data_IF_206918930469
#
_entry.id   IF_206918930469
#
_cell.length_a   1.000
_cell.length_b   1.000
_cell.length_c   1.000
_cell.angle_alpha   90.00
_cell.angle_beta   90.00
_cell.angle_gamma   90.00
#
_symmetry.space_group_name_H-M   'P 1'
#
loop_
_entity.id
_entity.type
_entity.pdbx_description
1 polymer ?
#
# COMPACT_ATOMS: atom_id res chain seq x y z
N UNK A 1 -0.02 0.96 -17.52
CA UNK A 1 -1.24 1.74 -17.85
C UNK A 1 -2.16 0.89 -18.58
N UNK A 2 -1.91 -0.36 -19.18
CA UNK A 2 -3.18 -0.65 -19.96
C UNK A 2 -4.06 -1.82 -19.01
N UNK A 3 -3.68 -2.62 -17.87
CA UNK A 3 -4.83 -2.92 -17.08
C UNK A 3 -6.10 -2.02 -16.91
N UNK A 4 -5.63 -0.61 -16.01
CA UNK A 4 -6.57 0.49 -15.36
C UNK A 4 -6.98 0.19 -16.65
N UNK A 5 -6.85 0.70 -17.90
CA UNK A 5 -7.76 1.49 -19.14
C UNK A 5 -8.38 0.88 -19.61
N UNK A 6 -8.76 -0.74 -20.14
CA UNK A 6 -9.36 -1.61 -20.10
C UNK A 6 -10.54 -2.12 -19.09
N UNK A 7 -9.76 -2.02 -18.07
CA UNK A 7 -10.58 -1.74 -16.53
C UNK A 7 -11.91 -0.95 -16.61
N UNK A 8 -11.45 -0.20 -16.87
CA UNK A 8 -12.41 1.80 -16.99
C UNK A 8 -13.04 1.15 -17.94
N UNK A 9 -12.78 0.88 -19.16
CA UNK A 9 -13.71 0.96 -20.49
C UNK A 9 -14.49 -0.01 -19.96
N UNK A 10 -14.69 -1.24 -19.60
CA UNK A 10 -15.54 -2.38 -18.62
C UNK A 10 -16.22 -1.66 -18.21
N UNK A 11 -15.51 -0.90 -16.59
CA UNK A 11 -16.88 -0.43 -16.11
C UNK A 11 -17.45 0.13 -16.44
N UNK A 12 -16.80 1.32 -17.17
CA UNK A 12 -18.03 2.54 -17.32
C UNK A 12 -19.43 1.74 -18.21
N UNK A 13 -19.46 0.42 -19.09
CA UNK A 13 -20.79 0.09 -19.35
C UNK A 13 -21.37 -0.46 -18.40
N UNK A 14 -20.90 -1.22 -17.34
CA UNK A 14 -21.44 -1.55 -16.05
C UNK A 14 -22.44 -0.88 -15.61
N UNK A 15 -24.08 -1.07 -14.97
CA UNK A 15 -25.30 -0.21 -14.31
C UNK A 15 -24.64 -0.15 -13.42
N UNK A 16 -23.23 -0.38 -12.62
CA UNK A 16 -23.08 -0.48 -11.05
C UNK A 16 -21.76 0.53 -11.13
N UNK A 17 -21.24 0.70 -12.06
CA UNK A 17 -19.80 1.41 -12.24
C UNK A 17 -18.50 0.41 -11.88
N UNK A 18 -17.82 0.66 -11.06
CA UNK A 18 -16.41 -0.24 -10.76
C UNK A 18 -15.52 0.94 -9.84
N UNK A 19 -15.06 0.08 -9.00
CA UNK A 19 -13.74 0.58 -8.09
C UNK A 19 -12.16 -0.27 -8.34
N UNK A 20 -11.28 0.84 -8.81
CA UNK A 20 -10.19 0.02 -9.21
C UNK A 20 -9.09 0.43 -7.63
N UNK A 21 -8.22 -0.82 -7.18
CA UNK A 21 -7.66 -0.44 -6.20
C UNK A 21 -6.01 -0.65 -6.90
N UNK A 22 -5.44 0.52 -6.54
CA UNK A 22 -4.28 0.24 -6.82
C UNK A 22 -3.39 0.29 -5.81
N UNK A 23 -2.16 -0.71 -5.59
CA UNK A 23 -1.40 -1.12 -4.67
C UNK A 23 -0.29 -0.91 -4.82
N UNK A 24 0.17 0.29 -3.51
CA UNK A 24 1.65 1.02 -3.63
C UNK A 24 2.59 0.06 -2.67
N UNK A 25 3.59 0.34 -2.12
CA UNK A 25 4.76 0.29 -1.56
C UNK A 25 5.93 0.88 -1.36
N UNK A 26 6.82 0.14 -0.70
CA UNK A 26 7.87 1.21 -0.21
C UNK A 26 8.61 2.23 -1.31
N UNK A 27 8.85 3.51 -1.30
CA UNK A 27 9.06 4.86 -1.92
C UNK A 27 7.99 5.11 -2.26
N UNK A 28 6.40 4.64 -2.33
CA UNK A 28 5.44 5.63 -2.48
C UNK A 28 5.09 6.77 -2.35
N UNK A 29 5.62 7.09 -1.24
CA UNK A 29 6.05 8.47 -0.24
C UNK A 29 6.92 9.84 -0.98
N UNK A 30 7.76 8.69 -1.74
CA UNK A 30 9.22 9.60 -2.29
C UNK A 30 10.47 9.53 -1.42
N UNK A 31 10.13 8.55 -0.18
CA UNK A 31 11.63 8.54 0.84
C UNK A 31 12.20 7.53 -0.56
N UNK A 32 13.88 7.93 -0.20
CA UNK A 32 14.92 6.94 -0.99
C UNK A 32 14.55 5.43 -0.42
N UNK A 33 14.63 4.31 -1.18
CA UNK A 33 15.06 3.15 -1.26
C UNK A 33 15.95 2.19 -1.23
N UNK A 34 17.20 2.61 -0.22
CA UNK A 34 18.86 2.26 -1.06
C UNK A 34 18.48 0.59 -0.97
N UNK A 35 19.13 -0.12 -2.21
CA UNK A 35 19.40 -1.16 -3.23
C UNK A 35 18.29 -1.32 -3.80
N UNK A 36 16.85 -0.72 -3.58
CA UNK A 36 15.60 -0.76 -4.23
C UNK A 36 15.21 0.02 -4.81
N UNK A 37 15.90 0.99 -5.79
CA UNK A 37 15.89 2.18 -6.57
C UNK A 37 14.98 2.12 -7.00
N UNK A 38 14.71 1.06 -8.04
CA UNK A 38 14.30 0.52 -9.07
C UNK A 38 12.15 0.80 -8.78
N UNK A 39 12.59 -0.57 -7.77
CA UNK A 39 11.35 -0.71 -6.95
C UNK A 39 10.58 0.31 -6.69
N UNK A 40 11.53 1.32 -5.71
CA UNK A 40 10.77 2.04 -5.26
C UNK A 40 10.29 3.37 -5.85
N UNK A 41 11.22 3.36 -7.47
CA UNK A 41 10.59 4.19 -8.36
C UNK A 41 9.40 3.87 -8.96
N UNK A 42 9.24 2.60 -9.08
CA UNK A 42 7.88 1.84 -9.46
C UNK A 42 6.70 2.04 -8.52
N UNK A 43 6.80 1.79 -7.17
CA UNK A 43 5.89 1.81 -6.54
C UNK A 43 5.49 3.61 -6.28
N UNK A 44 6.24 4.33 -6.53
CA UNK A 44 6.23 6.00 -6.48
C UNK A 44 5.30 6.16 -8.43
N UNK A 45 5.45 5.33 -9.43
CA UNK A 45 4.66 6.27 -10.22
C UNK A 45 3.38 5.26 -9.91
N UNK A 46 3.38 4.13 -9.60
CA UNK A 46 2.10 3.74 -9.15
C UNK A 46 0.80 4.74 -8.67
N UNK A 47 1.28 5.67 -7.59
CA UNK A 47 0.93 6.92 -6.63
C UNK A 47 0.28 7.75 -7.55
N UNK A 48 1.22 8.51 -8.90
CA UNK A 48 0.94 9.59 -9.36
C UNK A 48 0.42 8.71 -10.31
N UNK A 49 0.10 7.49 -11.32
CA UNK A 49 -0.83 6.80 -12.09
C UNK A 49 -2.20 7.05 -11.79
N UNK A 50 -2.15 6.68 -10.38
CA UNK A 50 -3.74 6.82 -9.23
C UNK A 50 -3.99 8.35 -9.39
N UNK A 51 -3.09 8.96 -8.97
CA UNK A 51 -3.69 10.72 -9.12
C UNK A 51 -4.29 11.32 -10.11
N UNK A 52 -3.09 10.66 -11.46
CA UNK A 52 -3.46 11.18 -12.70
C UNK A 52 -4.94 10.30 -13.62
N UNK A 53 -4.74 9.61 -13.62
CA UNK A 53 -6.29 8.37 -13.51
C UNK A 53 -7.59 8.88 -12.95
N UNK A 54 -7.91 9.80 -11.57
CA UNK A 54 -8.43 10.49 -10.83
C UNK A 54 -8.63 11.42 -11.51
N UNK A 55 -7.80 12.42 -12.02
CA UNK A 55 -8.07 13.79 -12.93
C UNK A 55 -8.34 13.51 -13.66
N UNK A 56 -8.41 12.54 -14.96
CA UNK A 56 -9.06 12.07 -16.01
C UNK A 56 -10.24 12.01 -15.81
N UNK A 57 -10.52 11.17 -15.06
CA UNK A 57 -12.03 10.52 -14.89
C UNK A 57 -13.00 11.48 -14.78
N UNK A 58 -12.23 12.55 -13.86
CA UNK A 58 -13.11 13.78 -13.57
C UNK A 58 -13.68 14.74 -14.89
N UNK A 59 -12.27 14.85 -15.31
CA UNK A 59 -12.29 16.04 -16.47
C UNK A 59 -12.67 15.45 -17.88
N UNK A 60 -13.35 13.59 -17.92
CA UNK A 60 -14.71 13.43 -18.12
C UNK A 60 -16.13 13.18 -17.85
N UNK A 61 -16.16 13.35 -16.76
CA UNK A 61 -17.13 13.76 -16.09
C UNK A 61 -17.88 12.20 -15.77
N UNK A 62 -17.04 11.61 -15.38
CA UNK A 62 -16.63 9.98 -15.10
C UNK A 62 -17.38 10.10 -14.08
N UNK A 63 -18.38 9.36 -13.34
CA UNK A 63 -18.96 9.47 -11.97
C UNK A 63 -19.46 7.80 -11.14
N UNK A 64 -19.35 7.08 -12.30
CA UNK A 64 -19.55 5.89 -11.92
C UNK A 64 -18.16 4.84 -11.97
N UNK A 65 -16.72 5.42 -12.10
CA UNK A 65 -15.53 4.65 -11.72
C UNK A 65 -15.13 5.16 -10.93
N UNK A 66 -14.14 4.63 -9.94
CA UNK A 66 -13.10 5.01 -8.88
C UNK A 66 -12.07 4.39 -8.85
N UNK A 67 -10.93 5.11 -8.94
CA UNK A 67 -9.41 4.55 -8.19
C UNK A 67 -9.33 4.93 -7.20
N UNK A 68 -8.76 3.94 -6.30
CA UNK A 68 -8.10 4.25 -5.23
C UNK A 68 -6.59 3.62 -5.24
N UNK A 69 -6.10 3.69 -3.84
CA UNK A 69 -5.08 3.36 -4.04
C UNK A 69 -5.29 2.85 -2.40
N UNK A 70 -4.02 1.65 -2.24
CA UNK A 70 -3.79 0.85 -0.88
C UNK A 70 -2.43 0.70 -0.51
N UNK A 71 -2.52 1.10 0.30
CA UNK A 71 -0.57 0.75 1.00
C UNK A 71 -0.97 -0.18 2.28
N UNK A 72 -0.41 -1.58 1.90
CA UNK A 72 -0.35 -2.63 3.03
C UNK A 72 0.70 -2.39 3.80
N UNK A 73 1.71 -1.35 3.73
CA UNK A 73 2.90 -1.27 4.66
C UNK A 73 4.06 -2.25 3.88
N UNK A 74 5.03 -2.61 5.23
CA UNK A 74 5.91 -3.89 5.68
C UNK A 74 5.23 -4.81 5.26
N UNK A 75 5.11 -5.89 4.20
CA UNK A 75 4.40 -6.99 4.78
C UNK A 75 5.70 -8.48 4.21
N UNK A 76 5.46 -9.53 5.26
CA UNK A 76 7.14 -10.56 5.24
C UNK A 76 6.82 -11.36 3.93
N UNK A 77 7.24 -10.55 2.80
CA UNK A 77 7.61 -11.11 1.09
C UNK A 77 8.83 -11.26 0.72
N UNK A 78 8.91 -12.49 0.03
CA UNK A 78 10.32 -13.28 -0.51
C UNK A 78 11.40 -11.66 -0.37
N UNK A 79 10.71 -11.26 -1.58
CA UNK A 79 11.40 -9.49 -1.90
C UNK A 79 12.03 -8.60 -0.36
N UNK A 80 10.91 -8.90 0.53
CA UNK A 80 11.84 -8.21 1.53
C UNK A 80 12.66 -8.64 2.31
N UNK A 81 12.14 -9.76 2.32
CA UNK A 81 13.76 -10.87 3.59
C UNK A 81 14.53 -11.29 2.34
N UNK A 82 14.68 -11.41 0.87
CA UNK A 82 15.52 -10.95 0.66
C UNK A 82 16.59 -9.38 0.82
N UNK A 83 16.29 -8.49 1.29
CA UNK A 83 16.76 -7.28 1.62
C UNK A 83 17.15 -7.55 2.97
N UNK A 84 17.41 -8.63 3.78
CA UNK A 84 17.88 -8.24 5.35
C UNK A 84 19.20 -8.52 5.40
N UNK A 85 19.54 -7.49 4.72
CA UNK A 85 21.50 -7.83 4.78
C UNK A 85 22.35 -7.13 5.94
N UNK A 86 21.44 -6.28 6.10
CA UNK A 86 22.16 -4.84 6.99
C UNK A 86 21.46 -5.06 8.76
N UNK A 87 21.77 -4.51 9.57
CA UNK A 87 21.60 -4.42 10.96
C UNK A 87 20.24 -3.67 10.97
N UNK A 88 20.50 -2.61 10.23
CA UNK A 88 19.08 -1.53 10.22
C UNK A 88 18.41 -2.43 9.46
N UNK A 89 18.25 -2.97 8.39
CA UNK A 89 17.23 -4.08 7.79
C UNK A 89 16.49 -4.39 8.42
N UNK A 90 17.22 -5.48 9.22
CA UNK A 90 16.77 -6.66 10.52
C UNK A 90 15.57 -5.83 11.20
N UNK A 91 16.21 -4.85 11.93
CA UNK A 91 15.56 -3.83 12.82
C UNK A 91 14.14 -3.51 12.27
N UNK A 92 14.30 -2.94 10.96
CA UNK A 92 12.88 -2.35 10.80
C UNK A 92 12.03 -3.53 10.21
N UNK A 93 12.69 -4.21 9.67
CA UNK A 93 11.32 -6.10 9.18
C UNK A 93 10.82 -6.52 10.26
N UNK A 94 11.86 -6.59 11.70
CA UNK A 94 11.41 -7.40 13.00
C UNK A 94 10.47 -6.42 13.55
N UNK A 95 10.41 -4.94 13.44
CA UNK A 95 9.64 -3.82 14.21
C UNK A 95 8.66 -3.73 13.08
N UNK A 96 8.77 -3.76 12.29
CA UNK A 96 7.56 -2.89 11.17
C UNK A 96 6.50 -3.79 10.27
N UNK A 97 7.75 -5.38 10.09
CA UNK A 97 6.61 -6.13 9.19
C UNK A 97 5.39 -7.04 9.82
N UNK A 98 4.41 -6.88 9.01
CA UNK A 98 3.47 -8.18 9.38
C UNK A 98 3.35 -8.94 8.33
N UNK A 99 3.00 -10.36 8.73
CA UNK A 99 2.71 -11.24 7.65
C UNK A 99 1.38 -11.08 7.18
N UNK A 100 0.82 -11.03 5.85
CA UNK A 100 -0.31 -11.01 4.45
C UNK A 100 -1.35 -11.09 5.28
N UNK A 101 -1.74 -11.96 6.32
CA UNK A 101 -3.01 -12.07 6.43
C UNK A 101 -3.34 -11.08 7.73
N UNK A 102 -2.42 -11.02 8.38
CA UNK A 102 -2.58 -9.71 9.31
C UNK A 102 -3.00 -8.30 8.75
N UNK A 103 -2.42 -8.25 7.14
CA UNK A 103 -3.07 -6.68 6.63
C UNK A 103 -3.97 -7.12 5.60
N UNK A 104 -4.03 -8.16 5.47
CA UNK A 104 -5.61 -8.54 4.87
C UNK A 104 -6.50 -8.33 5.51
N UNK A 105 -6.86 -8.96 6.95
CA UNK A 105 -7.90 -8.83 7.51
C UNK A 105 -7.79 -7.17 8.43
N UNK A 106 -6.68 -6.44 7.92
CA UNK A 106 -7.41 -5.10 7.74
C UNK A 106 -7.74 -4.28 6.28
N UNK A 107 -7.30 -4.43 5.11
CA UNK A 107 -7.51 -4.02 4.02
C UNK A 107 -9.04 -4.15 3.38
N UNK A 108 -9.20 -5.99 3.90
CA UNK A 108 -10.33 -6.61 3.24
C UNK A 108 -11.73 -5.46 3.87
N UNK A 109 -12.32 -5.48 5.10
CA UNK A 109 -13.14 -5.32 5.25
C UNK A 109 -13.53 -3.73 5.18
N UNK A 110 -11.92 -2.60 4.61
CA UNK A 110 -11.63 -1.38 4.60
C UNK A 110 -12.22 -1.47 2.73
N UNK A 111 -12.26 -2.23 2.19
CA UNK A 111 -12.76 -2.00 0.98
C UNK A 111 -14.07 -2.76 0.67
N UNK A 112 -14.14 -4.06 2.00
CA UNK A 112 -15.62 -4.03 1.63
C UNK A 112 -16.72 -3.10 2.20
N UNK A 113 -16.43 -1.95 2.98
CA UNK A 113 -16.83 -0.42 3.08
C UNK A 113 -17.06 0.39 2.12
N UNK A 114 -16.22 0.73 1.40
CA UNK A 114 -16.09 1.79 0.65
C UNK A 114 -17.50 1.08 -0.47
N UNK A 115 -17.53 -0.05 -0.69
CA UNK A 115 -18.32 -0.53 -1.23
C UNK A 115 -19.67 -0.76 -0.84
N UNK A 116 -20.09 -1.13 0.13
CA UNK A 116 -21.03 -1.43 1.30
C UNK A 116 -21.93 0.14 1.19
N UNK A 117 -21.05 1.21 1.58
CA UNK A 117 -21.35 2.34 1.50
C UNK A 117 -21.57 3.31 0.09
N UNK A 118 -21.69 2.58 -0.80
CA UNK A 118 -21.72 2.96 -2.13
C UNK A 118 -20.58 4.50 -2.24
N UNK A 119 -19.51 4.10 -1.50
CA UNK A 119 -18.62 5.48 -1.30
C UNK A 119 -17.50 5.98 -3.01
N UNK A 120 -18.42 6.82 -3.59
CA UNK A 120 -17.64 6.95 -4.98
C UNK A 120 -16.52 8.49 -4.54
N UNK A 121 -15.62 8.00 -3.40
CA UNK A 121 -14.88 8.87 -3.08
C UNK A 121 -13.26 8.16 -3.54
N UNK A 122 -12.84 9.02 -3.98
CA UNK A 122 -11.18 8.59 -4.26
C UNK A 122 -10.55 8.31 -2.41
N UNK A 123 -10.06 7.21 -2.66
CA UNK A 123 -9.76 7.43 -0.96
C UNK A 123 -8.59 5.93 -0.64
N UNK A 124 -7.74 6.94 0.15
CA UNK A 124 -6.32 5.80 0.65
C UNK A 124 -6.04 4.91 1.01
N UNK A 125 -6.80 4.18 1.33
CA UNK A 125 -6.67 2.80 2.22
C UNK A 125 -4.95 2.47 2.36
N UNK A 126 -4.66 2.72 4.33
CA UNK A 126 -3.11 2.58 4.57
C UNK A 126 -3.16 1.96 5.65
N UNK A 127 -2.47 0.65 6.02
CA UNK A 127 -2.24 -0.13 6.98
C UNK A 127 -1.10 0.37 8.02
N UNK A 128 -0.24 0.34 7.22
CA UNK A 128 1.17 1.19 8.11
C UNK A 128 1.29 3.06 7.88
N UNK A 129 0.70 3.45 8.84
CA UNK A 129 0.93 4.59 9.19
C UNK A 129 1.66 5.51 9.93
N UNK A 130 2.13 6.91 9.88
CA UNK A 130 3.38 7.53 10.44
C UNK A 130 3.43 6.80 11.93
N UNK A 131 1.97 7.42 12.49
CA UNK A 131 1.33 6.80 13.94
C UNK A 131 2.04 5.84 14.22
N UNK A 132 1.49 4.78 13.65
CA UNK A 132 1.34 2.92 13.85
C UNK A 132 3.42 2.80 13.69
N UNK A 133 3.98 2.88 12.92
CA UNK A 133 5.13 2.67 12.54
C UNK A 133 5.91 3.63 14.03
N UNK A 134 5.50 4.61 14.12
CA UNK A 134 5.97 5.65 15.60
C UNK A 134 5.84 4.73 16.56
N UNK A 135 4.62 4.48 16.76
CA UNK A 135 4.10 4.10 18.52
C UNK A 135 5.21 1.90 18.54
N UNK A 136 4.80 1.16 16.96
CA UNK A 136 6.32 0.27 17.09
C UNK A 136 7.15 0.35 17.52
N UNK A 137 8.05 1.32 16.39
CA UNK A 137 9.67 1.59 17.02
C UNK A 137 9.90 2.09 18.26
N UNK A 138 8.81 3.10 18.55
CA UNK A 138 9.03 3.45 20.23
C UNK A 138 8.66 2.57 21.06
N UNK A 139 7.78 1.30 21.01
CA UNK A 139 7.85 -0.04 21.40
C UNK A 139 8.90 -0.95 21.47
N UNK A 140 9.61 -0.94 20.96
CA UNK A 140 10.84 -1.48 20.68
C UNK A 140 12.17 -1.02 20.80
N UNK A 141 12.26 0.38 21.18
CA UNK A 141 12.94 0.93 22.00
C UNK A 141 13.06 0.91 23.52
N UNK A 142 11.65 1.09 23.93
CA UNK A 142 11.68 1.44 25.51
C UNK A 142 11.07 0.18 25.92
N UNK A 143 10.90 -0.90 25.28
CA UNK A 143 10.59 -2.16 25.89
C UNK A 143 11.39 -3.72 25.41
N UNK A 144 12.11 -3.41 24.24
CA UNK A 144 12.30 -4.45 23.60
C UNK A 144 11.59 -5.41 22.40
N UNK A 145 10.29 -4.99 22.90
CA UNK A 145 9.60 -5.78 22.01
C UNK A 145 9.76 -5.70 20.23
N UNK A 146 9.02 -6.60 20.28
CA UNK A 146 9.28 -7.63 18.45
C UNK A 146 10.79 -7.94 17.90
N UNK A 147 11.72 -8.11 19.20
CA UNK A 147 13.25 -8.26 19.08
C UNK A 147 12.89 -9.71 18.02
N UNK A 148 13.88 -9.91 16.71
CA UNK A 148 13.80 -11.17 16.54
C UNK A 148 12.71 -11.88 16.46
N UNK A 149 11.73 -10.99 15.49
CA UNK A 149 10.39 -11.53 15.27
C UNK A 149 10.38 -12.69 13.81
N UNK A 150 11.16 -12.42 13.20
CA UNK A 150 11.39 -12.83 11.82
C UNK A 150 12.84 -13.22 11.55
N UNK A 151 13.82 -12.19 11.46
CA UNK A 151 14.93 -12.12 11.21
C UNK A 151 15.74 -12.01 12.68
N UNK A 152 17.23 -13.25 12.77
CA UNK A 152 17.95 -12.80 14.00
C UNK A 152 18.42 -11.38 14.08
N UNK A 153 18.36 -11.08 15.07
CA UNK A 153 19.78 -9.54 15.25
C UNK A 153 20.95 -9.68 15.57
N UNK A 154 21.56 -9.14 15.69
CA UNK A 154 23.28 -9.45 16.14
C UNK A 154 23.42 -8.75 17.06
#
# INVERSE_FOLDING_TARGET
MICCREAIKMMLNQPRGGHIFNIDGAGSDGRPTPRFAAYGATKRSVVHLTKSLQAELRMQDVKNVVVHNLSPGMVTTDLLMSGATTKQAKFFINVLAEPAEVVAEYLVPNIRSILANGSMKPTYIRFLTGLKAYTQIFSRIAFGARRNRYVPED
#
